data_IF_502662892236
#
_entry.id   IF_502662892236
#
_cell.length_a   1.000
_cell.length_b   1.000
_cell.length_c   1.000
_cell.angle_alpha   90.00
_cell.angle_beta   90.00
_cell.angle_gamma   90.00
#
_symmetry.space_group_name_H-M   'P 1'
#
loop_
_entity.id
_entity.type
_entity.pdbx_description
1 polymer ?
#
# COMPACT_ATOMS: atom_id res chain seq x y z
N UNK A 1 26.82 47.74 14.90
CA UNK A 1 26.61 46.55 14.16
C UNK A 1 25.44 45.45 14.51
N UNK A 2 23.93 45.23 13.76
CA UNK A 2 23.32 43.96 14.28
C UNK A 2 23.63 43.11 13.08
N UNK A 3 23.45 41.49 13.42
CA UNK A 3 22.97 40.66 12.49
C UNK A 3 21.94 40.74 12.08
N UNK A 4 21.57 40.32 11.56
CA UNK A 4 20.18 39.30 11.09
C UNK A 4 19.90 38.25 11.37
N UNK A 5 18.42 37.78 11.90
CA UNK A 5 17.96 36.18 12.22
C UNK A 5 18.01 35.84 10.61
N UNK A 6 17.92 34.55 10.79
CA UNK A 6 17.60 33.99 9.66
C UNK A 6 16.24 33.36 9.69
N UNK A 7 14.78 33.09 9.24
CA UNK A 7 14.22 32.63 9.16
C UNK A 7 13.48 31.73 8.50
N UNK A 8 13.52 30.43 8.85
CA UNK A 8 13.40 29.16 8.01
C UNK A 8 11.88 29.12 7.43
N UNK A 9 11.48 29.83 6.34
CA UNK A 9 10.21 29.28 5.68
C UNK A 9 10.08 27.95 5.24
N UNK A 10 9.53 27.36 6.13
CA UNK A 10 8.52 25.98 5.22
C UNK A 10 7.59 26.24 4.08
N UNK A 11 7.73 26.44 2.87
CA UNK A 11 6.54 26.84 1.93
C UNK A 11 6.43 25.07 1.46
N UNK A 12 5.17 24.41 1.33
CA UNK A 12 4.85 23.66 0.68
C UNK A 12 3.73 24.13 -0.17
N UNK A 13 4.09 24.19 -1.39
CA UNK A 13 3.18 24.49 -2.55
C UNK A 13 2.57 23.28 -2.75
N UNK A 14 0.79 23.32 -3.16
CA UNK A 14 0.14 22.37 -3.83
C UNK A 14 -0.38 23.68 -3.86
N UNK A 15 -0.64 23.92 -5.72
CA UNK A 15 -1.58 24.91 -5.94
C UNK A 15 -2.19 23.90 -7.62
N UNK A 16 -3.56 23.44 -7.31
CA UNK A 16 -4.18 22.86 -8.51
C UNK A 16 -5.22 22.85 -8.97
N UNK A 17 -5.22 23.98 -10.43
CA UNK A 17 -6.58 24.83 -10.84
C UNK A 17 -7.76 24.02 -11.09
N UNK A 18 -8.98 24.21 -10.53
CA UNK A 18 -10.48 23.45 -10.82
C UNK A 18 -10.82 24.25 -12.13
N UNK A 19 -11.64 23.08 -12.89
CA UNK A 19 -12.70 23.56 -14.01
C UNK A 19 -14.33 22.96 -13.34
N UNK A 20 -15.10 24.05 -13.24
CA UNK A 20 -16.13 24.04 -13.27
C UNK A 20 -17.56 23.60 -13.95
N UNK A 21 -18.04 22.49 -13.94
CA UNK A 21 -19.27 21.76 -14.48
C UNK A 21 -20.29 22.16 -13.53
N UNK A 22 -21.73 22.18 -13.46
CA UNK A 22 -22.73 22.22 -13.14
C UNK A 22 -23.42 20.65 -13.72
N UNK A 23 -23.94 20.22 -13.03
CA UNK A 23 -25.69 19.68 -12.90
C UNK A 23 -26.43 18.87 -11.99
N UNK A 24 -27.49 18.40 -11.52
CA UNK A 24 -28.14 18.21 -10.05
C UNK A 24 -29.27 17.53 -10.91
N UNK A 25 -30.39 16.95 -9.88
CA UNK A 25 -30.49 15.74 -9.57
C UNK A 25 -32.03 15.70 -10.63
N UNK A 26 -32.75 14.16 -10.34
CA UNK A 26 -32.88 13.05 -9.47
C UNK A 26 -33.79 11.86 -9.26
N UNK A 27 -33.64 10.58 -8.22
CA UNK A 27 -33.99 9.83 -8.08
C UNK A 27 -34.35 8.67 -8.85
N UNK A 28 -34.20 7.38 -8.50
CA UNK A 28 -35.42 6.71 -7.53
C UNK A 28 -35.27 5.34 -7.03
N UNK A 29 -35.38 4.98 -5.34
CA UNK A 29 -36.01 3.27 -4.94
C UNK A 29 -35.51 2.19 -5.93
N UNK A 30 -34.77 1.64 -4.78
CA UNK A 30 -35.09 -0.42 -4.37
C UNK A 30 -35.22 -1.49 -5.46
N UNK A 31 -33.93 -2.45 -4.84
CA UNK A 31 -34.35 -4.03 -4.87
C UNK A 31 -34.04 -5.02 -4.22
N UNK A 32 -33.99 -5.93 -3.51
CA UNK A 32 -33.49 -7.01 -3.02
C UNK A 32 -33.66 -8.10 -3.86
N UNK A 33 -32.79 -9.02 -3.80
CA UNK A 33 -32.84 -10.65 -3.65
C UNK A 33 -31.68 -11.25 -3.71
N UNK A 34 -31.84 -12.23 -2.76
CA UNK A 34 -31.01 -13.73 -2.43
C UNK A 34 -30.34 -14.37 -3.73
N UNK A 35 -29.60 -14.86 -3.33
CA UNK A 35 -29.57 -16.81 -4.01
C UNK A 35 -27.89 -17.25 -3.38
N UNK A 36 -27.99 -18.40 -2.53
CA UNK A 36 -27.33 -19.27 -1.86
C UNK A 36 -26.73 -19.92 -2.88
N UNK A 37 -25.28 -20.70 -2.69
CA UNK A 37 -24.73 -21.43 -3.71
C UNK A 37 -23.56 -22.24 -2.51
N UNK A 38 -24.07 -23.51 -2.05
CA UNK A 38 -23.29 -24.47 -1.09
C UNK A 38 -21.90 -24.42 -2.17
N UNK A 39 -21.04 -24.47 -1.70
CA UNK A 39 -19.67 -25.59 -2.67
C UNK A 39 -18.49 -25.73 -1.16
N UNK A 40 -18.55 -26.93 -1.47
CA UNK A 40 -17.77 -27.52 -0.13
C UNK A 40 -16.08 -27.84 -0.35
N UNK A 41 -15.50 -27.34 0.52
CA UNK A 41 -14.17 -27.04 0.24
C UNK A 41 -13.35 -27.12 1.63
N UNK A 42 -11.78 -27.83 2.29
CA UNK A 42 -11.91 -28.23 3.04
C UNK A 42 -11.53 -27.32 4.33
N UNK A 43 -11.76 -27.45 5.34
CA UNK A 43 -11.75 -26.85 6.96
C UNK A 43 -10.16 -26.64 7.18
N UNK A 44 -9.77 -25.43 6.59
CA UNK A 44 -8.16 -24.48 7.07
C UNK A 44 -9.07 -23.97 8.53
N UNK A 45 -8.46 -23.72 9.88
CA UNK A 45 -8.30 -23.31 10.90
C UNK A 45 -7.41 -21.91 10.90
N UNK A 46 -7.52 -21.03 10.13
CA UNK A 46 -6.80 -20.09 11.06
C UNK A 46 -7.25 -19.56 12.42
N UNK A 47 -6.39 -19.29 13.03
CA UNK A 47 -6.54 -18.83 14.45
C UNK A 47 -7.26 -17.61 14.29
N UNK A 48 -8.33 -17.28 14.76
CA UNK A 48 -8.96 -16.38 14.81
C UNK A 48 -8.25 -14.69 15.30
N UNK A 49 -7.47 -13.94 15.10
CA UNK A 49 -7.00 -12.76 15.11
C UNK A 49 -8.52 -12.34 15.75
N UNK A 50 -8.93 -12.29 16.90
CA UNK A 50 -10.29 -11.45 17.14
C UNK A 50 -9.46 -9.79 16.71
N UNK A 51 -10.34 -9.38 15.31
CA UNK A 51 -10.17 -7.90 15.51
C UNK A 51 -11.38 -7.48 16.54
N UNK A 52 -11.44 -6.70 17.46
CA UNK A 52 -12.53 -6.04 18.26
C UNK A 52 -11.77 -4.23 17.38
N UNK A 53 -13.16 -4.37 16.66
CA UNK A 53 -13.52 -3.01 16.52
C UNK A 53 -13.99 -2.23 17.48
N UNK A 54 -13.22 -1.37 17.73
CA UNK A 54 -13.27 0.14 19.09
C UNK A 54 -14.14 0.95 18.68
N UNK A 55 -15.41 1.23 18.41
CA UNK A 55 -15.83 2.44 18.41
C UNK A 55 -15.62 3.11 19.62
N UNK A 56 -14.51 4.70 18.80
CA UNK A 56 -13.77 5.54 20.20
C UNK A 56 -15.26 6.29 20.97
N UNK A 57 -15.28 5.67 22.52
CA UNK A 57 -16.74 6.44 22.87
C UNK A 57 -16.22 7.12 23.66
N UNK A 58 -16.60 9.24 22.83
CA UNK A 58 -15.88 9.82 23.23
C UNK A 58 -16.34 10.70 24.72
N UNK A 59 -16.48 11.09 25.48
CA UNK A 59 -17.06 11.48 26.88
C UNK A 59 -16.30 12.85 26.86
N UNK A 60 -16.76 13.85 26.82
CA UNK A 60 -16.75 14.48 27.96
C UNK A 60 -15.50 16.10 28.12
N UNK A 61 -16.34 16.96 27.49
CA UNK A 61 -15.51 18.78 27.06
C UNK A 61 -16.87 19.22 27.58
N UNK A 62 -16.49 19.95 28.66
CA UNK A 62 -17.11 21.66 29.45
C UNK A 62 -17.26 22.14 27.89
N UNK A 63 -18.48 23.29 28.18
CA UNK A 63 -18.73 23.94 27.79
C UNK A 63 -18.00 25.20 27.69
N UNK A 64 -17.29 25.99 27.30
CA UNK A 64 -17.43 27.54 27.15
C UNK A 64 -17.41 28.40 26.33
N UNK A 65 -18.06 29.09 25.73
CA UNK A 65 -17.97 30.37 24.63
C UNK A 65 -17.69 30.52 23.04
N UNK A 66 -18.77 30.09 22.61
CA UNK A 66 -19.11 31.42 20.83
C UNK A 66 -17.67 31.47 19.82
N UNK A 67 -18.12 31.51 18.71
CA UNK A 67 -17.68 31.51 17.46
C UNK A 67 -16.68 30.82 16.81
N UNK A 68 -16.71 30.31 16.69
CA UNK A 68 -16.01 29.19 16.06
C UNK A 68 -16.75 28.45 14.32
N UNK A 69 -16.47 28.93 13.31
CA UNK A 69 -16.67 28.45 12.26
C UNK A 69 -16.73 27.38 11.91
N UNK A 70 -17.06 26.03 12.46
CA UNK A 70 -16.21 24.86 12.36
C UNK A 70 -17.15 24.48 11.15
N UNK A 71 -16.27 24.55 10.10
CA UNK A 71 -16.94 24.43 8.51
C UNK A 71 -16.53 22.57 9.31
N UNK A 72 -17.88 21.76 9.39
CA UNK A 72 -17.49 20.40 9.69
C UNK A 72 -16.74 20.11 8.47
N UNK A 73 -16.13 19.90 7.96
CA UNK A 73 -14.77 19.11 7.31
C UNK A 73 -15.61 17.75 6.94
N UNK A 74 -16.74 17.21 6.43
CA UNK A 74 -16.71 15.64 6.61
C UNK A 74 -15.62 14.98 6.48
N UNK A 75 -15.04 14.75 7.67
CA UNK A 75 -14.02 13.64 7.79
C UNK A 75 -14.21 12.39 6.96
N UNK A 76 -13.68 12.34 5.89
CA UNK A 76 -13.82 11.00 5.11
C UNK A 76 -13.32 9.94 5.75
N UNK A 77 -14.33 8.69 5.82
CA UNK A 77 -14.33 7.57 6.27
C UNK A 77 -13.14 6.78 6.47
N UNK A 78 -12.46 6.49 7.56
CA UNK A 78 -10.76 6.06 7.69
C UNK A 78 -10.94 5.09 8.90
N UNK A 79 -10.34 3.65 8.30
CA UNK A 79 -10.30 2.92 9.45
C UNK A 79 -8.90 3.03 9.89
N UNK A 80 -8.86 2.71 11.25
CA UNK A 80 -7.32 2.82 12.04
C UNK A 80 -7.05 1.53 12.54
N UNK A 81 -5.90 0.91 12.37
CA UNK A 81 -5.62 -0.37 13.00
C UNK A 81 -4.48 0.43 13.79
N UNK A 82 -3.82 -0.32 15.04
CA UNK A 82 -2.81 0.05 15.77
C UNK A 82 -2.27 -1.34 16.61
N UNK A 83 -0.79 -1.48 16.30
CA UNK A 83 -0.21 -2.73 16.73
C UNK A 83 0.97 -2.46 17.52
N UNK A 84 1.48 -2.96 18.17
CA UNK A 84 2.37 -2.88 19.16
C UNK A 84 3.61 -4.45 18.35
N UNK A 85 5.19 -4.03 18.59
CA UNK A 85 5.69 -4.86 18.09
C UNK A 85 7.01 -4.68 18.83
N UNK A 86 7.89 -5.57 19.29
CA UNK A 86 9.96 -5.19 19.44
C UNK A 86 10.84 -6.03 18.27
N UNK A 87 10.99 -4.89 17.65
CA UNK A 87 12.19 -5.51 16.55
C UNK A 87 13.77 -5.57 17.09
N UNK A 88 14.03 -6.29 18.04
CA UNK A 88 15.93 -6.62 17.80
C UNK A 88 15.75 -5.94 19.80
N UNK A 89 15.15 -5.18 20.11
CA UNK A 89 14.75 -4.55 21.38
C UNK A 89 13.95 -3.07 21.24
N UNK A 90 14.14 -2.76 19.47
CA UNK A 90 13.34 -1.42 19.66
C UNK A 90 11.67 -1.50 20.08
N UNK A 91 11.01 -1.33 20.60
CA UNK A 91 9.67 -0.91 20.60
C UNK A 91 9.06 -0.17 19.44
N UNK A 92 8.25 -0.50 18.72
CA UNK A 92 7.54 -0.20 17.72
C UNK A 92 5.87 0.08 17.88
N UNK A 93 5.69 1.13 17.18
CA UNK A 93 4.26 1.17 17.37
C UNK A 93 3.76 1.53 15.80
N UNK A 94 3.15 0.46 15.01
CA UNK A 94 2.55 0.54 14.04
C UNK A 94 0.70 1.03 13.54
N UNK A 95 0.75 1.87 13.16
CA UNK A 95 -0.75 2.53 12.85
C UNK A 95 -0.78 2.13 11.22
N UNK A 96 -1.77 1.60 11.25
CA UNK A 96 -2.21 1.37 9.70
C UNK A 96 -3.32 2.12 9.66
N UNK A 97 -3.72 3.12 8.79
CA UNK A 97 -4.96 3.57 8.05
C UNK A 97 -5.22 3.62 6.12
N UNK A 98 -6.72 3.30 6.46
CA UNK A 98 -7.35 2.57 5.03
C UNK A 98 -8.00 4.11 4.69
N UNK A 99 -7.82 4.57 3.53
CA UNK A 99 -8.59 5.31 3.06
C UNK A 99 -9.00 5.29 1.44
N UNK A 100 -10.33 5.61 1.65
CA UNK A 100 -10.96 5.55 -0.18
C UNK A 100 -9.98 6.71 -1.00
N UNK A 101 -9.84 6.16 -1.89
CA UNK A 101 -9.19 7.31 -2.80
C UNK A 101 -10.08 8.44 -3.37
N UNK A 102 -10.31 9.77 -3.12
CA UNK A 102 -11.26 10.55 -3.59
C UNK A 102 -11.86 10.63 -4.86
N UNK A 103 -10.53 10.38 -5.82
CA UNK A 103 -10.68 10.49 -7.58
C UNK A 103 -11.33 9.09 -8.18
N UNK A 104 -10.84 7.82 -6.95
CA UNK A 104 -10.81 6.44 -7.68
C UNK A 104 -11.61 5.72 -7.28
N UNK A 105 -12.95 5.46 -7.56
CA UNK A 105 -14.07 4.97 -6.32
C UNK A 105 -13.23 3.33 -5.89
N UNK A 106 -12.72 2.54 -6.81
CA UNK A 106 -11.64 1.07 -6.87
C UNK A 106 -10.56 1.13 -6.18
N UNK A 107 -10.08 2.29 -5.74
CA UNK A 107 -8.62 2.26 -5.20
C UNK A 107 -8.41 2.77 -3.74
N UNK A 108 -8.17 2.13 -2.76
CA UNK A 108 -7.98 2.54 -1.61
C UNK A 108 -6.17 2.64 -1.23
N UNK A 109 -6.31 3.91 -0.28
CA UNK A 109 -5.03 4.18 -0.11
C UNK A 109 -4.72 3.49 1.41
N UNK A 110 -3.58 3.03 1.61
CA UNK A 110 -3.42 1.97 2.89
C UNK A 110 -1.79 2.55 3.13
N UNK A 111 -1.98 3.81 4.04
CA UNK A 111 -1.03 4.48 4.75
C UNK A 111 -0.31 3.61 6.16
N UNK A 112 1.15 3.14 6.27
CA UNK A 112 1.33 2.37 7.44
C UNK A 112 2.47 3.74 8.10
N UNK A 113 2.20 4.07 9.36
CA UNK A 113 3.06 4.80 9.95
C UNK A 113 3.95 3.99 11.43
N UNK A 114 4.77 4.08 11.21
CA UNK A 114 6.22 3.27 12.75
C UNK A 114 6.37 4.53 13.25
N UNK A 115 6.39 4.20 14.57
CA UNK A 115 6.62 4.69 15.53
C UNK A 115 7.62 4.14 16.88
N UNK A 116 8.52 5.19 17.80
CA UNK A 116 9.02 4.71 19.25
C UNK A 116 8.77 5.64 20.37
N UNK A 117 9.25 4.87 21.42
CA UNK A 117 9.97 6.35 22.18
C UNK A 117 10.48 6.41 22.19
N UNK A 118 11.34 8.51 22.38
CA UNK A 118 12.96 8.41 22.47
C UNK A 118 12.99 8.43 23.97
N UNK A 119 14.08 8.89 24.28
CA UNK A 119 14.29 8.99 25.95
C UNK A 119 13.26 9.48 27.08
N UNK A 120 12.72 10.38 26.30
CA UNK A 120 11.94 11.64 27.14
C UNK A 120 10.26 10.74 26.94
N UNK A 121 10.37 10.01 26.66
CA UNK A 121 9.00 9.25 26.68
C UNK A 121 7.97 9.70 25.29
N UNK A 122 8.36 10.34 24.44
CA UNK A 122 7.52 11.02 23.34
C UNK A 122 8.33 10.32 22.56
N UNK A 123 6.54 10.61 21.37
CA UNK A 123 6.32 9.06 20.36
C UNK A 123 7.30 9.37 19.11
N UNK A 124 7.96 9.41 18.02
CA UNK A 124 8.32 9.71 17.28
C UNK A 124 8.48 9.02 16.07
N UNK A 125 8.34 9.13 15.10
CA UNK A 125 8.16 8.46 13.76
C UNK A 125 9.16 7.78 13.15
N UNK A 126 9.47 6.46 12.81
CA UNK A 126 10.66 5.54 12.78
C UNK A 126 10.57 5.65 11.60
N UNK A 127 9.49 5.04 10.88
CA UNK A 127 9.40 4.60 9.38
C UNK A 127 7.86 5.36 8.80
N UNK A 128 7.71 5.50 7.88
CA UNK A 128 6.34 5.18 6.81
C UNK A 128 6.25 4.49 5.68
N UNK A 129 5.15 4.02 5.17
CA UNK A 129 4.92 3.93 4.00
C UNK A 129 3.75 3.97 3.55
N UNK A 130 3.88 4.10 2.37
CA UNK A 130 2.71 4.64 1.50
C UNK A 130 2.32 3.37 0.18
N UNK A 131 0.91 2.70 0.34
CA UNK A 131 0.56 1.86 -0.72
C UNK A 131 -0.70 2.12 -1.12
N UNK A 132 -1.40 1.64 -2.55
CA UNK A 132 -2.31 1.13 -3.27
C UNK A 132 -2.81 0.09 -3.14
N UNK A 133 -4.29 -0.32 -2.83
CA UNK A 133 -5.07 -1.20 -3.34
C UNK A 133 -5.75 -0.70 -4.23
N UNK A 134 -5.90 -1.84 -5.16
CA UNK A 134 -6.46 -1.68 -6.73
C UNK A 134 -7.03 -2.44 -6.77
N UNK A 135 -8.41 -2.66 -6.66
CA UNK A 135 -9.38 -3.59 -7.04
C UNK A 135 -9.65 -3.86 -8.52
N UNK A 136 -9.25 -4.58 -9.37
CA UNK A 136 -8.67 -4.89 -10.54
C UNK A 136 -9.80 -5.21 -11.33
N UNK A 137 -10.79 -6.09 -10.70
CA UNK A 137 -12.29 -6.42 -10.93
C UNK A 137 -13.20 -5.82 -11.46
N UNK A 138 -13.18 -4.90 -10.51
CA UNK A 138 -14.38 -4.13 -10.41
C UNK A 138 -13.64 -2.83 -11.30
N UNK A 139 -12.64 -1.97 -11.35
CA UNK A 139 -11.79 -1.78 -12.20
C UNK A 139 -12.53 -1.86 -13.74
N UNK A 140 -12.19 -3.40 -14.13
CA UNK A 140 -11.91 -4.04 -15.44
C UNK A 140 -13.65 -4.06 -15.91
N UNK A 141 -14.88 -4.02 -14.88
CA UNK A 141 -16.10 -4.41 -14.92
C UNK A 141 -16.41 -2.93 -15.16
N UNK A 142 -15.87 -1.71 -15.20
CA UNK A 142 -16.25 -0.38 -16.01
C UNK A 142 -15.57 -0.42 -17.19
N UNK A 143 -14.77 -1.38 -17.83
CA UNK A 143 -14.30 -1.87 -19.02
C UNK A 143 -13.20 -1.98 -19.44
N UNK A 144 -12.28 -2.46 -20.40
CA UNK A 144 -11.22 -2.45 -20.87
C UNK A 144 -10.50 -1.20 -20.90
N UNK A 145 -11.18 -0.49 -21.79
CA UNK A 145 -10.03 0.57 -21.69
C UNK A 145 -10.18 1.95 -20.77
N UNK A 146 -10.94 1.46 -19.62
CA UNK A 146 -10.98 2.20 -18.25
C UNK A 146 -9.86 1.74 -17.19
N UNK A 147 -9.07 0.68 -17.53
CA UNK A 147 -8.56 0.06 -16.65
C UNK A 147 -7.12 0.96 -16.90
N UNK A 148 -6.66 1.63 -18.56
CA UNK A 148 -5.60 2.46 -18.84
C UNK A 148 -5.77 3.35 -18.08
N UNK A 149 -6.82 4.00 -18.53
CA UNK A 149 -7.02 5.56 -17.53
C UNK A 149 -7.35 5.37 -16.07
N UNK A 150 -7.48 4.63 -15.45
CA UNK A 150 -7.36 4.81 -13.93
C UNK A 150 -6.08 4.36 -13.69
N UNK A 151 -5.15 3.55 -14.56
CA UNK A 151 -3.85 3.38 -14.12
C UNK A 151 -2.78 4.70 -14.07
N UNK A 152 -3.27 5.27 -15.13
CA UNK A 152 -3.12 7.22 -15.93
C UNK A 152 -3.06 7.96 -14.57
N UNK A 153 -4.44 7.69 -14.37
CA UNK A 153 -4.64 8.56 -13.30
C UNK A 153 -4.65 8.47 -11.73
N UNK A 154 -4.12 7.37 -11.29
CA UNK A 154 -3.50 6.69 -10.27
C UNK A 154 -2.30 7.54 -9.75
N UNK A 155 -1.31 7.14 -10.44
CA UNK A 155 0.36 7.49 -10.42
C UNK A 155 0.79 7.23 -11.19
N UNK A 156 1.95 7.77 -11.68
CA UNK A 156 2.85 7.54 -12.48
C UNK A 156 3.76 6.26 -12.44
N UNK A 157 3.49 5.49 -11.10
CA UNK A 157 4.06 4.37 -10.89
C UNK A 157 3.05 3.31 -11.04
N UNK A 158 1.87 3.92 -11.16
CA UNK A 158 0.48 2.71 -11.62
C UNK A 158 1.14 2.37 -13.30
N UNK A 159 1.16 3.63 -13.68
CA UNK A 159 1.65 3.51 -15.29
C UNK A 159 2.57 3.00 -15.74
N UNK A 160 3.38 3.06 -15.10
CA UNK A 160 4.62 2.50 -15.42
C UNK A 160 4.62 1.15 -15.51
N UNK A 161 3.81 0.28 -14.07
CA UNK A 161 3.72 -1.01 -14.03
C UNK A 161 2.35 -1.82 -14.81
N UNK A 162 1.81 -0.82 -15.65
CA UNK A 162 0.63 -1.10 -16.63
C UNK A 162 1.58 -1.50 -18.21
N UNK A 163 2.67 0.09 -18.35
CA UNK A 163 3.37 -0.43 -19.17
C UNK A 163 4.11 -1.34 -19.49
N UNK A 164 5.01 -1.92 -18.52
CA UNK A 164 5.71 -2.76 -18.16
C UNK A 164 5.72 -4.13 -17.92
N UNK A 165 4.64 -4.61 -16.94
CA UNK A 165 3.89 -5.54 -16.79
C UNK A 165 2.71 -6.23 -17.35
N UNK A 166 1.57 -5.01 -17.39
CA UNK A 166 0.19 -5.15 -17.48
C UNK A 166 -0.66 -5.27 -18.66
N UNK A 167 -1.37 -5.66 -19.20
CA UNK A 167 -2.11 -5.52 -21.31
C UNK A 167 -3.17 -5.06 -20.42
N UNK A 168 -3.66 -4.77 -21.60
CA UNK A 168 -5.13 -4.16 -21.73
C UNK A 168 -6.07 -4.68 -20.84
N UNK A 169 -6.50 -5.77 -20.75
CA UNK A 169 -7.23 -6.75 -20.10
C UNK A 169 -6.40 -6.68 -18.34
N UNK A 170 -5.84 -6.26 -18.19
CA UNK A 170 -5.15 -5.97 -16.81
C UNK A 170 -4.75 -7.26 -16.28
N UNK A 171 -4.48 -8.25 -17.11
CA UNK A 171 -3.74 -9.30 -16.90
C UNK A 171 -2.23 -9.07 -17.47
N UNK A 172 -1.35 -10.04 -17.02
CA UNK A 172 0.16 -10.07 -17.42
C UNK A 172 0.81 -10.17 -18.49
N UNK A 173 1.65 -9.14 -19.35
CA UNK A 173 2.06 -9.39 -20.44
C UNK A 173 2.62 -10.77 -21.21
N UNK A 174 2.57 -11.52 -22.10
CA UNK A 174 3.18 -12.80 -22.59
C UNK A 174 4.35 -12.53 -22.71
N UNK A 175 5.15 -11.21 -22.84
CA UNK A 175 6.17 -11.32 -23.14
C UNK A 175 7.49 -11.55 -21.88
N UNK A 176 6.46 -11.22 -20.69
CA UNK A 176 7.15 -11.65 -19.61
C UNK A 176 6.10 -13.49 -19.28
N UNK A 177 5.26 -13.58 -19.01
CA UNK A 177 4.93 -15.40 -19.34
C UNK A 177 5.88 -16.28 -20.41
N UNK A 178 5.84 -16.13 -21.34
CA UNK A 178 6.11 -17.05 -22.45
C UNK A 178 7.70 -16.37 -23.15
N UNK A 179 7.74 -14.95 -23.07
CA UNK A 179 8.18 -14.36 -24.78
C UNK A 179 9.68 -13.74 -23.75
N UNK A 180 10.65 -12.94 -24.56
CA UNK A 180 11.85 -12.39 -24.35
C UNK A 180 11.81 -11.72 -22.95
N UNK A 181 11.09 -11.07 -22.45
CA UNK A 181 10.98 -10.49 -20.70
C UNK A 181 10.99 -11.40 -19.69
N UNK A 182 11.01 -12.78 -20.06
CA UNK A 182 10.41 -13.59 -18.65
C UNK A 182 11.25 -13.60 -17.44
N UNK A 183 12.75 -13.26 -17.85
CA UNK A 183 13.68 -13.22 -16.33
C UNK A 183 14.01 -14.69 -15.70
N UNK A 184 13.23 -14.39 -14.29
CA UNK A 184 13.33 -15.57 -13.53
C UNK A 184 12.40 -16.87 -14.20
N UNK A 185 11.27 -16.10 -14.50
CA UNK A 185 10.44 -17.11 -15.12
C UNK A 185 9.46 -17.64 -13.22
N UNK A 186 9.87 -16.44 -12.61
CA UNK A 186 9.16 -17.21 -11.21
C UNK A 186 7.68 -16.47 -10.96
N UNK A 187 7.18 -15.39 -12.41
CA UNK A 187 5.83 -15.13 -12.08
C UNK A 187 5.25 -15.40 -13.43
N UNK A 188 3.62 -15.46 -13.56
CA UNK A 188 3.24 -16.11 -14.76
C UNK A 188 1.72 -15.13 -14.52
N UNK A 189 0.81 -16.13 -15.44
CA UNK A 189 -0.93 -15.72 -15.54
C UNK A 189 -1.22 -16.32 -14.13
N UNK A 190 -0.48 -16.44 -13.06
CA UNK A 190 -1.43 -16.06 -11.28
C UNK A 190 -0.92 -14.39 -11.44
N UNK A 191 -0.56 -13.73 -12.08
CA UNK A 191 -1.00 -11.89 -11.66
C UNK A 191 -2.01 -11.81 -12.27
N UNK A 192 -2.99 -12.89 -13.20
CA UNK A 192 -4.03 -11.95 -14.09
C UNK A 192 -5.10 -12.11 -12.81
N UNK A 193 -5.25 -12.62 -11.95
CA UNK A 193 -6.62 -12.75 -11.20
C UNK A 193 -6.43 -11.87 -9.87
N UNK A 194 -7.58 -11.00 -9.00
CA UNK A 194 -7.88 -10.64 -8.24
C UNK A 194 -7.57 -8.89 -7.72
N UNK A 195 -7.41 -8.39 -6.75
CA UNK A 195 -6.55 -7.01 -6.37
C UNK A 195 -5.35 -7.00 -6.28
N UNK A 196 -4.70 -6.48 -6.20
CA UNK A 196 -3.18 -5.93 -5.93
C UNK A 196 -2.58 -4.87 -5.07
N UNK A 197 -1.63 -4.71 -4.46
CA UNK A 197 -1.28 -3.76 -3.58
C UNK A 197 0.15 -3.20 -4.13
N UNK A 198 -0.11 -1.93 -4.98
CA UNK A 198 1.41 -0.87 -5.20
C UNK A 198 1.98 -0.51 -3.99
N UNK A 199 3.51 -0.59 -3.64
CA UNK A 199 3.85 -0.14 -2.61
C UNK A 199 4.80 0.94 -3.25
N UNK A 200 4.16 2.48 -3.27
CA UNK A 200 4.54 4.06 -3.58
C UNK A 200 5.59 4.24 -3.28
N UNK A 201 5.65 4.52 -1.60
CA UNK A 201 6.65 5.16 -0.97
C UNK A 201 6.72 4.11 0.70
N UNK A 202 8.67 4.30 0.76
CA UNK A 202 8.55 3.74 2.30
C UNK A 202 10.08 4.44 2.35
N UNK A 203 9.93 5.24 3.50
CA UNK A 203 10.70 5.87 4.18
C UNK A 203 11.39 5.29 5.36
N UNK A 204 12.28 5.54 5.87
CA UNK A 204 12.79 5.04 7.37
C UNK A 204 14.16 5.88 7.78
N UNK A 205 13.87 6.83 8.54
CA UNK A 205 14.95 7.75 9.65
C UNK A 205 15.89 7.64 9.33
N UNK A 206 16.81 8.31 9.31
CA UNK A 206 18.11 7.99 9.25
C UNK A 206 18.60 7.47 10.39
N UNK A 207 18.40 7.86 11.82
CA UNK A 207 18.25 7.27 12.90
C UNK A 207 18.81 5.55 13.08
N UNK A 208 17.49 4.78 12.40
CA UNK A 208 16.69 3.85 12.59
C UNK A 208 17.11 3.49 11.34
N UNK A 209 18.36 3.76 9.73
CA UNK A 209 18.19 2.90 8.92
C UNK A 209 19.44 1.35 9.26
N UNK A 210 19.77 0.79 8.96
CA UNK A 210 20.81 -0.15 9.03
C UNK A 210 20.04 -1.29 10.01
N UNK A 211 18.86 -1.28 10.54
CA UNK A 211 18.17 -1.86 12.15
C UNK A 211 17.34 -2.29 11.64
N UNK A 212 17.30 -3.02 10.25
CA UNK A 212 16.03 -4.11 9.33
C UNK A 212 14.82 -3.49 9.71
N UNK A 213 14.20 -2.31 9.74
CA UNK A 213 13.26 -1.32 10.33
C UNK A 213 12.36 -1.42 8.75
N UNK A 214 13.47 -1.38 7.47
CA UNK A 214 12.20 -1.16 6.19
C UNK A 214 11.90 -2.86 5.66
N UNK A 215 12.73 -3.72 5.89
CA UNK A 215 12.51 -5.11 5.76
C UNK A 215 11.49 -5.56 6.79
N UNK A 216 11.14 -5.40 7.87
CA UNK A 216 10.46 -5.76 8.63
C UNK A 216 8.90 -4.89 8.51
N UNK A 217 8.83 -3.35 8.18
CA UNK A 217 7.82 -2.50 7.47
C UNK A 217 7.38 -3.68 6.49
N UNK A 218 8.20 -3.92 5.44
CA UNK A 218 7.31 -4.15 4.05
C UNK A 218 6.39 -5.70 4.27
N UNK A 219 7.46 -6.84 5.47
CA UNK A 219 6.88 -7.89 5.73
C UNK A 219 5.28 -7.56 6.52
N UNK A 220 4.82 -6.11 7.49
CA UNK A 220 4.07 -5.93 7.53
C UNK A 220 3.12 -5.67 6.59
N UNK A 221 3.73 -4.89 6.17
CA UNK A 221 2.65 -4.62 4.47
C UNK A 221 1.92 -5.72 4.17
N UNK A 222 2.73 -6.91 3.57
CA UNK A 222 2.37 -7.73 2.75
C UNK A 222 1.51 -8.75 4.07
N UNK A 223 1.68 -8.71 5.04
CA UNK A 223 0.51 -9.94 6.25
C UNK A 223 -0.64 -10.06 6.11
N UNK A 224 -1.57 -8.57 5.78
CA UNK A 224 -2.11 -8.43 5.45
C UNK A 224 -3.09 -9.10 4.43
N UNK A 225 -3.86 -10.13 4.19
CA UNK A 225 -4.30 -10.63 2.55
C UNK A 225 -5.62 -10.23 2.58
N UNK A 226 -6.34 -9.67 3.22
CA UNK A 226 -7.42 -8.96 3.09
C UNK A 226 -7.81 -7.43 3.77
N UNK A 227 -8.62 -7.05 2.93
CA UNK A 227 -8.44 -5.73 3.50
C UNK A 227 -10.34 -5.06 3.30
N UNK A 228 -10.30 -4.57 4.26
CA UNK A 228 -12.30 -4.20 4.85
C UNK A 228 -11.84 -2.48 4.55
N UNK A 229 -13.21 -2.59 3.16
CA UNK A 229 -13.42 -1.54 2.67
C UNK A 229 -14.22 -0.35 3.40
N UNK A 230 -13.96 1.00 3.53
CA UNK A 230 -14.35 2.12 4.41
C UNK A 230 -15.63 1.87 4.08
N UNK A 231 -16.12 1.74 2.90
CA UNK A 231 -17.23 2.49 2.42
C UNK A 231 -18.22 1.56 1.27
N UNK A 232 -17.90 0.24 2.04
CA UNK A 232 -18.61 -0.80 1.44
C UNK A 232 -19.19 -2.17 2.72
N UNK A 233 -19.63 -3.32 2.31
CA UNK A 233 -19.76 -4.28 2.87
C UNK A 233 -18.40 -5.42 2.86
N UNK A 234 -17.83 -4.95 1.48
CA UNK A 234 -16.82 -6.08 0.34
C UNK A 234 -15.60 -6.50 1.92
N UNK A 235 -15.32 -7.30 1.85
CA UNK A 235 -13.70 -7.46 2.09
C UNK A 235 -12.95 -7.69 0.88
N UNK A 236 -11.69 -7.24 0.31
CA UNK A 236 -11.13 -7.19 -0.86
C UNK A 236 -9.68 -8.18 -0.50
N UNK A 237 -10.00 -8.90 -0.48
CA UNK A 237 -8.54 -10.13 -1.18
C UNK A 237 -7.49 -9.37 -1.51
N UNK A 238 -6.77 -9.57 -1.72
CA UNK A 238 -5.07 -9.10 -2.30
C UNK A 238 -4.39 -9.89 -1.80
N UNK A 239 -4.05 -10.88 -3.30
CA UNK A 239 -2.98 -12.10 -3.15
C UNK A 239 -1.58 -10.99 -3.85
N UNK A 240 -1.87 -10.13 -4.52
CA UNK A 240 0.09 -9.71 -4.87
C UNK A 240 -0.04 -8.39 -4.18
N UNK A 241 1.43 -8.07 -3.83
CA UNK A 241 1.85 -6.76 -4.18
C UNK A 241 3.22 -7.00 -4.89
N UNK A 242 3.38 -5.72 -5.74
CA UNK A 242 3.72 -4.49 -6.29
C UNK A 242 4.35 -3.65 -5.99
N UNK A 243 6.30 -3.45 -6.10
CA UNK A 243 6.57 -2.09 -6.26
C UNK A 243 7.57 -1.91 -6.80
N UNK A 244 8.41 -0.44 -7.01
CA UNK A 244 9.16 -0.56 -8.02
C UNK A 244 10.31 0.29 -7.17
N UNK A 245 11.67 -0.61 -6.97
CA UNK A 245 12.53 -0.46 -5.89
C UNK A 245 13.55 0.48 -6.08
N UNK A 246 13.08 2.08 -6.21
CA UNK A 246 13.92 3.18 -6.80
C UNK A 246 14.12 4.12 -5.63
N UNK A 247 15.81 4.17 -5.05
CA UNK A 247 15.96 5.36 -4.43
C UNK A 247 15.74 6.72 -4.59
N UNK A 248 15.34 7.51 -3.76
CA UNK A 248 14.44 8.99 -4.06
C UNK A 248 15.90 10.14 -3.70
N UNK A 249 16.51 9.67 -2.64
CA UNK A 249 17.97 10.44 -2.19
C UNK A 249 19.04 9.79 -2.84
N UNK A 250 19.25 8.77 -2.89
CA UNK A 250 20.97 8.28 -3.07
C UNK A 250 20.81 7.61 -4.54
N UNK A 251 19.92 8.56 -5.72
CA UNK A 251 19.71 8.23 -7.28
C UNK A 251 21.45 7.43 -7.93
N UNK A 252 22.19 6.72 -7.12
CA UNK A 252 23.57 6.28 -7.74
C UNK A 252 23.27 4.50 -7.49
N UNK A 253 24.16 3.95 -8.23
CA UNK A 253 24.19 2.13 -8.43
C UNK A 253 23.98 1.72 -6.82
N UNK A 254 24.51 2.03 -6.07
CA UNK A 254 25.02 1.77 -4.41
C UNK A 254 23.56 1.95 -3.81
N UNK A 255 22.90 3.05 -3.65
CA UNK A 255 21.04 3.17 -3.34
C UNK A 255 20.34 2.44 -4.13
N UNK A 256 20.58 2.13 -5.38
CA UNK A 256 19.43 1.11 -6.28
C UNK A 256 19.90 -0.17 -5.68
N UNK A 257 21.06 -1.19 -5.45
CA UNK A 257 21.33 -2.62 -4.98
C UNK A 257 21.38 -2.18 -3.58
N UNK A 258 21.29 -1.51 -2.92
CA UNK A 258 20.76 -1.23 -1.37
C UNK A 258 19.23 -1.55 -1.14
N UNK A 259 18.53 -0.67 -1.60
CA UNK A 259 17.32 -0.80 -1.86
C UNK A 259 16.35 -2.54 -2.64
N UNK A 260 16.81 -2.77 -3.43
CA UNK A 260 16.79 -4.35 -4.28
C UNK A 260 16.91 -5.14 -3.31
N UNK A 261 18.48 -5.32 -2.52
CA UNK A 261 18.62 -5.93 -1.48
C UNK A 261 17.51 -6.14 -0.39
N UNK A 262 17.68 -4.72 -0.09
CA UNK A 262 15.95 -4.58 1.18
C UNK A 262 14.94 -5.48 0.71
N UNK A 263 14.39 -5.52 -0.57
CA UNK A 263 12.90 -5.55 -1.12
C UNK A 263 12.98 -7.14 -1.31
N UNK A 264 14.29 -7.71 -1.75
CA UNK A 264 14.76 -9.19 -2.02
C UNK A 264 14.80 -9.69 -0.90
N UNK A 265 15.07 -9.53 0.40
CA UNK A 265 14.99 -9.69 1.63
C UNK A 265 14.01 -9.65 2.52
N UNK A 266 12.98 -9.02 2.03
CA UNK A 266 11.73 -8.90 2.09
C UNK A 266 11.02 -9.85 1.77
N UNK A 267 11.35 -10.83 1.28
CA UNK A 267 10.71 -11.40 0.22
C UNK A 267 10.21 -11.36 -1.52
N UNK A 268 9.96 -10.17 -1.97
CA UNK A 268 9.70 -9.64 -3.33
C UNK A 268 10.94 -10.35 -4.10
N UNK A 269 10.16 -10.74 -5.59
CA UNK A 269 11.10 -11.07 -6.79
C UNK A 269 10.94 -10.45 -7.58
N UNK A 270 11.62 -10.35 -8.66
CA UNK A 270 11.33 -9.32 -9.96
C UNK A 270 10.69 -9.89 -10.78
N UNK A 271 10.31 -8.99 -11.58
CA UNK A 271 8.85 -9.62 -12.44
C UNK A 271 9.26 -9.46 -13.74
N UNK A 272 9.88 -10.86 -14.53
CA UNK A 272 10.42 -10.65 -15.63
C UNK A 272 11.73 -9.91 -15.60
N UNK A 273 12.14 -9.53 -16.75
CA UNK A 273 13.42 -8.39 -16.64
C UNK A 273 13.10 -7.01 -16.48
N UNK A 274 11.87 -6.94 -15.93
CA UNK A 274 11.17 -5.27 -15.62
C UNK A 274 11.74 -5.01 -14.30
N UNK A 275 11.60 -3.54 -14.15
CA UNK A 275 11.85 -2.46 -12.83
C UNK A 275 11.01 -2.68 -11.70
N UNK A 276 9.78 -4.28 -11.89
CA UNK A 276 8.86 -3.89 -10.90
C UNK A 276 9.50 -5.73 -10.56
N UNK A 277 8.66 -5.14 -8.84
CA UNK A 277 9.02 -6.58 -8.21
C UNK A 277 8.06 -7.29 -7.51
N UNK A 278 7.99 -8.14 -7.05
CA UNK A 278 6.33 -8.83 -6.74
C UNK A 278 6.44 -9.78 -5.96
N UNK A 279 5.47 -9.84 -4.68
CA UNK A 279 5.52 -10.54 -3.98
C UNK A 279 3.91 -11.65 -3.44
N UNK A 280 3.97 -12.46 -3.12
CA UNK A 280 2.66 -13.67 -3.10
C UNK A 280 2.26 -13.83 -1.43
N UNK A 281 0.98 -12.70 -1.43
CA UNK A 281 0.65 -12.39 -0.04
C UNK A 281 -0.30 -13.47 0.00
N UNK A 282 -0.72 -14.46 -0.83
CA UNK A 282 -1.98 -15.50 -0.50
C UNK A 282 -1.15 -16.87 0.11
N UNK A 283 0.07 -17.00 -1.02
CA UNK A 283 0.60 -18.53 -0.94
C UNK A 283 2.27 -18.00 -0.96
N UNK A 284 2.44 -18.69 0.80
CA UNK A 284 3.56 -19.17 1.21
C UNK A 284 4.48 -19.95 0.95
N UNK A 285 4.37 -20.74 0.33
CA UNK A 285 5.12 -21.63 -0.57
C UNK A 285 5.67 -21.19 -2.37
N UNK A 286 5.18 -19.99 -2.71
CA UNK A 286 5.02 -19.30 -3.50
C UNK A 286 6.77 -19.11 -4.27
N UNK A 287 6.96 -19.48 -5.25
CA UNK A 287 9.07 -19.57 -5.56
C UNK A 287 9.72 -17.98 -5.30
N UNK A 288 8.64 -17.11 -5.28
CA UNK A 288 9.05 -15.81 -4.86
C UNK A 288 9.73 -15.37 -3.67
N UNK A 289 9.18 -16.45 -2.76
CA UNK A 289 9.35 -16.20 -1.29
C UNK A 289 10.56 -17.20 -0.78
N UNK A 290 11.00 -18.27 -1.60
CA UNK A 290 11.91 -19.75 -1.55
C UNK A 290 13.28 -18.94 -1.55
N UNK A 291 13.47 -18.30 -2.57
CA UNK A 291 14.73 -17.82 -3.50
C UNK A 291 15.44 -17.21 -2.76
N UNK A 292 15.00 -16.03 -1.39
CA UNK A 292 15.87 -14.98 -1.09
C UNK A 292 16.88 -15.91 0.00
N UNK A 293 16.73 -17.50 0.47
CA UNK A 293 17.45 -17.76 1.32
C UNK A 293 19.28 -18.57 0.50
N UNK A 294 18.84 -18.77 -0.30
CA UNK A 294 20.06 -19.11 -0.89
C UNK A 294 20.91 -18.15 -1.24
N UNK A 295 21.74 -17.70 -0.79
CA UNK A 295 22.64 -17.14 -0.75
C UNK A 295 24.09 -17.68 -0.79
N UNK A 296 24.29 -18.25 -1.88
CA UNK A 296 25.94 -18.43 -2.36
C UNK A 296 27.00 -18.14 -1.96
N UNK A 297 27.53 -19.15 -0.82
CA UNK A 297 28.63 -18.47 0.30
C UNK A 297 29.53 -17.85 -0.60
N UNK A 298 29.57 -16.62 -0.68
CA UNK A 298 30.56 -15.18 -0.82
C UNK A 298 32.32 -16.06 -1.25
N UNK A 299 32.62 -16.38 -2.04
CA UNK A 299 33.84 -16.96 -1.97
C UNK A 299 34.92 -15.76 -1.94
N UNK A 300 35.01 -15.36 -0.61
CA UNK A 300 35.98 -14.84 -0.14
C UNK A 300 37.47 -14.87 -1.22
N UNK A 301 37.43 -13.20 -1.67
CA UNK A 301 38.94 -12.64 -2.57
C UNK A 301 39.57 -12.13 -1.42
#
# INVERSE_FOLDING_TARGET
>A
MRMPHAIFSHTSCRLRLLPLYLLHPPATELGIVLLSLHSSLPRFKPSPAIWMYQEGNTHGVDVADEDIFDSDEESEPSLRFTSQYNLGGLPLTLTTTHTQHDELPHTYVVTHNVHTLNESGDKIRVAQAESVLIDREEVLDEGEDEWFFHMDAESHDALNLYEQVLSGDGGVKETIVSGNKRGSGIWGHELDDGAFLLIKELYVQQPYRNRGVAKWLLRQIVSTPSFVLPSGPGIVTCPWAFAWPFPVESRNDEGEAIVKRTFNTAGFSQVGTTTFWAYSIANDQHPSRIATNTTAPSQGL
#
